data_IF_833267127791
#
_entry.id   IF_833267127791
#
_cell.length_a   1.000
_cell.length_b   1.000
_cell.length_c   1.000
_cell.angle_alpha   90.00
_cell.angle_beta   90.00
_cell.angle_gamma   90.00
#
_symmetry.space_group_name_H-M   'P 1'
#
loop_
_entity.id
_entity.type
_entity.pdbx_description
1 polymer ?
#
# COMPACT_ATOMS: atom_id res chain seq x y z
N UNK A 1 12.67 8.79 14.54
CA UNK A 1 12.40 8.67 12.76
C UNK A 1 11.21 8.90 12.52
N UNK A 2 10.76 8.75 11.41
CA UNK A 2 9.73 9.06 10.78
C UNK A 2 9.02 7.87 9.90
N UNK A 3 7.96 7.35 11.11
CA UNK A 3 7.55 6.07 10.45
C UNK A 3 6.44 6.00 9.51
N UNK A 4 6.57 5.70 8.09
CA UNK A 4 5.84 5.78 7.26
C UNK A 4 4.56 4.60 7.06
N UNK A 5 3.11 4.57 6.52
CA UNK A 5 2.57 3.58 6.40
C UNK A 5 2.55 3.11 4.67
N UNK A 6 2.59 1.91 4.37
CA UNK A 6 2.40 1.62 2.95
C UNK A 6 0.96 1.78 2.51
N UNK A 7 1.12 2.13 1.70
CA UNK A 7 -0.40 2.88 0.94
C UNK A 7 -0.94 1.43 0.61
N UNK A 8 -0.35 0.37 -0.08
CA UNK A 8 -1.41 -0.83 -0.50
C UNK A 8 -2.00 -1.69 0.39
N UNK A 9 -0.62 -2.49 1.55
CA UNK A 9 -0.83 -3.12 2.42
C UNK A 9 -1.08 -2.63 3.77
N UNK A 10 -0.97 -1.41 3.98
CA UNK A 10 -1.15 -0.60 5.32
C UNK A 10 -0.33 -1.05 6.52
N UNK A 11 0.84 -1.85 6.49
CA UNK A 11 2.09 -2.07 6.77
C UNK A 11 2.74 -1.14 7.22
N UNK A 12 3.51 -0.76 8.72
CA UNK A 12 4.47 0.29 8.69
C UNK A 12 5.66 0.03 7.84
N UNK A 13 6.20 1.03 7.25
CA UNK A 13 7.40 0.71 6.83
C UNK A 13 8.91 1.04 7.79
N UNK A 14 9.74 0.02 7.51
CA UNK A 14 11.02 0.25 8.20
C UNK A 14 11.78 1.24 7.64
N UNK A 15 13.02 1.99 8.77
CA UNK A 15 13.56 3.04 7.93
C UNK A 15 14.06 3.00 7.39
N UNK A 16 14.70 3.39 5.79
CA UNK A 16 16.31 2.77 4.90
C UNK A 16 14.74 1.74 4.20
N UNK A 17 13.75 1.23 4.11
CA UNK A 17 13.46 0.40 3.41
C UNK A 17 11.66 0.21 3.09
N UNK A 18 11.63 0.13 0.85
CA UNK A 18 10.61 0.50 0.64
C UNK A 18 11.18 1.32 -0.45
N UNK A 19 10.31 1.65 -1.28
CA UNK A 19 10.24 2.58 -2.32
C UNK A 19 9.18 3.88 -2.22
N UNK A 20 9.15 5.17 -2.35
CA UNK A 20 8.54 6.04 -3.02
C UNK A 20 8.16 6.09 -4.49
N UNK A 21 6.74 5.77 -4.38
CA UNK A 21 5.97 6.13 -5.95
C UNK A 21 5.54 7.05 -6.48
N UNK A 22 5.62 8.19 -7.24
CA UNK A 22 5.05 9.46 -7.62
C UNK A 22 4.22 8.88 -8.95
N UNK A 23 2.96 9.70 -8.73
CA UNK A 23 1.83 9.52 -10.04
C UNK A 23 2.15 10.68 -10.62
N UNK A 24 1.39 10.61 -11.97
CA UNK A 24 1.40 11.94 -12.67
C UNK A 24 0.70 13.10 -12.46
N UNK A 25 -0.25 12.93 -11.50
CA UNK A 25 -0.88 13.62 -11.01
C UNK A 25 -0.09 14.54 -9.48
N UNK A 26 0.71 13.97 -9.56
CA UNK A 26 1.95 14.69 -8.24
C UNK A 26 1.66 14.05 -6.85
N UNK A 27 0.73 12.84 -6.71
CA UNK A 27 0.53 12.59 -5.53
C UNK A 27 1.74 10.83 -5.29
N UNK A 28 2.02 11.37 -4.03
CA UNK A 28 3.04 10.31 -3.50
C UNK A 28 2.58 9.03 -2.90
N UNK A 29 3.48 7.77 -3.21
CA UNK A 29 2.61 6.53 -2.20
C UNK A 29 3.95 5.84 -1.71
N UNK A 30 3.83 5.04 -0.46
CA UNK A 30 5.07 4.87 0.25
C UNK A 30 4.66 3.16 -0.10
N UNK A 31 5.56 2.13 -0.41
CA UNK A 31 5.13 1.16 -0.53
C UNK A 31 6.34 0.43 0.17
N UNK A 32 6.23 -0.66 0.59
CA UNK A 32 7.09 -1.19 1.89
C UNK A 32 8.33 -2.57 0.97
N UNK A 33 7.20 -3.01 0.11
CA UNK A 33 7.89 -4.52 -0.71
C UNK A 33 7.06 -4.65 -1.93
N UNK A 34 7.76 -5.20 -2.84
CA UNK A 34 7.72 -5.46 -4.16
C UNK A 34 5.93 -6.42 -4.65
N UNK A 35 5.96 -6.84 -3.54
CA UNK A 35 4.37 -7.52 -3.69
C UNK A 35 3.66 -6.52 -4.19
N UNK A 36 3.69 -5.35 -2.99
CA UNK A 36 2.38 -4.66 -3.03
C UNK A 36 2.99 -3.35 -4.79
N UNK A 37 3.97 -3.45 -5.44
CA UNK A 37 4.21 -2.47 -6.17
C UNK A 37 3.21 -3.42 -7.40
N UNK A 38 3.52 -4.33 -7.51
CA UNK A 38 3.43 -5.56 -8.45
C UNK A 38 1.62 -5.35 -8.39
N UNK A 39 1.24 -5.41 -7.46
CA UNK A 39 -0.11 -5.14 -7.11
C UNK A 39 -0.99 -4.19 -7.62
N UNK A 40 0.12 -3.02 -7.57
CA UNK A 40 -0.44 -2.07 -7.70
C UNK A 40 -0.39 -1.60 -9.00
N UNK A 41 0.79 -2.73 -9.84
CA UNK A 41 0.62 -1.95 -11.24
C UNK A 41 -0.33 -2.80 -12.00
N UNK A 42 -0.44 -4.38 -11.34
CA UNK A 42 -2.07 -4.46 -11.95
C UNK A 42 -3.50 -4.16 -11.78
N UNK A 43 -2.89 -2.85 -11.51
CA UNK A 43 -3.95 -2.47 -10.81
C UNK A 43 -5.66 -2.43 -9.66
N UNK A 44 -4.80 -3.80 -8.88
CA UNK A 44 -5.70 -4.05 -8.13
C UNK A 44 -5.77 -2.59 -6.93
N UNK A 45 -6.80 -2.69 -6.65
CA UNK A 45 -7.05 -1.51 -5.33
C UNK A 45 -7.08 -2.38 -3.84
N UNK A 46 -6.44 -1.55 -3.07
CA UNK A 46 -6.10 -2.22 -2.04
C UNK A 46 -7.40 -2.52 -1.16
N UNK A 47 -8.53 -1.60 -0.79
CA UNK A 47 -9.89 -2.23 -0.99
C UNK A 47 -10.32 -3.22 -1.50
N UNK A 48 -10.25 -3.53 -2.40
CA UNK A 48 -11.00 -4.97 -3.03
C UNK A 48 -9.81 -6.08 -2.72
N UNK A 49 -8.51 -6.10 -2.02
CA UNK A 49 -7.75 -6.76 -2.40
C UNK A 49 -7.61 -7.39 -0.44
N UNK A 50 -8.32 -8.74 -0.23
CA UNK A 50 -8.73 -9.17 1.22
C UNK A 50 -7.56 -9.14 1.94
N UNK A 51 -6.02 -9.40 1.55
CA UNK A 51 -5.32 -9.75 2.29
C UNK A 51 -4.75 -8.19 3.02
N UNK A 52 -4.64 -7.24 2.58
CA UNK A 52 -4.61 -6.10 2.64
C UNK A 52 -5.23 -5.06 3.99
N UNK A 53 -4.67 -4.46 4.90
CA UNK A 53 -5.69 -4.26 6.16
C UNK A 53 -7.10 -3.50 5.61
N UNK A 54 -6.70 -2.40 4.18
CA UNK A 54 -8.43 -1.94 3.94
C UNK A 54 -9.53 -2.67 3.51
N UNK A 55 -8.63 -4.06 3.22
CA UNK A 55 -9.75 -5.08 2.07
C UNK A 55 -10.03 -5.91 3.70
N UNK A 56 -9.34 -6.06 4.53
CA UNK A 56 -9.96 -6.81 5.60
C UNK A 56 -10.88 -5.97 6.31
N UNK A 57 -10.71 -4.70 6.21
CA UNK A 57 -11.70 -3.57 6.75
C UNK A 57 -12.73 -3.25 5.94
N UNK A 58 -12.73 -3.74 4.88
CA UNK A 58 -14.22 -3.36 3.86
C UNK A 58 -14.75 -4.71 3.47
N UNK A 59 -14.06 -5.98 3.78
CA UNK A 59 -14.85 -7.27 3.46
C UNK A 59 -15.15 -7.96 4.62
N UNK A 60 -14.67 -7.19 5.72
CA UNK A 60 -15.79 -6.96 7.19
C UNK A 60 -17.19 -6.58 6.77
N UNK A 61 -17.96 -7.29 5.77
CA UNK A 61 -19.13 -7.43 6.33
C UNK A 61 -19.26 -6.78 8.09
N UNK A 62 -20.75 -6.34 8.06
CA UNK A 62 -21.20 -5.82 9.29
C UNK A 62 -20.91 -6.45 10.58
#
# INVERSE_FOLDING_TARGET
>A
MEQRKCYFCGKMLEPGTGKLYVKKDGSTYYIHSSKCMSNFNLGRLPRRTEWTEKGKIQLKKA
#
